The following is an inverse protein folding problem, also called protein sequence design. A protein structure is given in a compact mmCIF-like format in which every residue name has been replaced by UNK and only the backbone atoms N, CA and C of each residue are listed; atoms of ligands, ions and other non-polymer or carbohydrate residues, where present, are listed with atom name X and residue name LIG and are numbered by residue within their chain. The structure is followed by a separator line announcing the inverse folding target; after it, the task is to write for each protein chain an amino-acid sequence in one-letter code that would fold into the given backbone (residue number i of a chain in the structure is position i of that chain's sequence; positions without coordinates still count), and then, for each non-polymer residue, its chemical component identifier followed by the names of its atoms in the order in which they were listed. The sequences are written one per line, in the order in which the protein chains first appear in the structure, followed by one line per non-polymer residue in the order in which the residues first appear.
data_IF_888720962328
#
_entry.id   IF_888720962328
#
_cell.length_a   1.000
_cell.length_b   1.000
_cell.length_c   1.000
_cell.angle_alpha   90.00
_cell.angle_beta   90.00
_cell.angle_gamma   90.00
#
_symmetry.space_group_name_H-M   'P 1'
#
loop_
_entity.id
_entity.type
_entity.pdbx_description
1 polymer ?
#
# COMPACT_ATOMS: atom_id res chain seq x y z
N UNK A 1 0.89 -5.51 -12.73
CA UNK A 1 -0.22 -4.99 -12.69
C UNK A 1 -0.56 -3.12 -13.12
N UNK A 2 -1.28 -2.92 -13.96
CA UNK A 2 -0.78 -1.97 -14.89
C UNK A 2 -1.96 -0.61 -14.26
N UNK A 3 -1.49 -0.17 -13.66
CA UNK A 3 -2.32 0.68 -12.64
C UNK A 3 -2.19 2.27 -13.08
N UNK A 4 -1.77 2.22 -14.57
CA UNK A 4 -1.70 3.47 -15.12
C UNK A 4 -2.72 3.51 -16.38
N UNK A 5 -3.51 2.47 -16.37
CA UNK A 5 -4.59 1.85 -17.62
C UNK A 5 -6.39 2.48 -17.01
N UNK A 6 -6.44 3.66 -17.73
CA UNK A 6 -7.96 4.29 -17.14
C UNK A 6 -8.82 3.06 -17.22
N UNK A 7 -9.80 3.12 -15.77
CA UNK A 7 -10.94 2.20 -15.82
C UNK A 7 -11.60 2.56 -16.84
N UNK A 8 -12.22 1.64 -17.80
CA UNK A 8 -13.12 1.82 -18.73
C UNK A 8 -14.35 1.13 -18.41
N UNK A 9 -14.79 -0.02 -17.73
CA UNK A 9 -16.06 -0.45 -17.59
C UNK A 9 -15.62 -1.70 -16.47
N UNK A 10 -16.55 -2.09 -15.54
CA UNK A 10 -16.66 -3.27 -15.05
C UNK A 10 -17.75 -4.06 -15.32
N UNK A 11 -17.84 -5.50 -15.88
CA UNK A 11 -18.57 -6.19 -16.39
C UNK A 11 -20.37 -5.68 -15.22
N UNK A 12 -20.45 -5.64 -14.48
CA UNK A 12 -21.55 -5.91 -13.87
C UNK A 12 -21.99 -3.98 -13.59
N UNK A 13 -20.84 -2.87 -13.39
CA UNK A 13 -20.59 -1.81 -13.04
C UNK A 13 -20.40 -1.16 -14.25
N UNK A 14 -20.64 -0.69 -15.80
CA UNK A 14 -19.87 -0.13 -16.98
C UNK A 14 -19.92 1.40 -16.42
N UNK A 15 -20.41 1.87 -15.73
CA UNK A 15 -20.57 3.14 -15.34
C UNK A 15 -19.20 3.50 -13.98
N UNK A 16 -18.81 2.83 -13.55
CA UNK A 16 -17.85 2.93 -12.37
C UNK A 16 -18.53 3.22 -11.16
N UNK A 17 -19.98 2.95 -10.95
CA UNK A 17 -20.35 3.99 -9.98
C UNK A 17 -19.65 3.56 -8.32
N UNK A 18 -19.33 4.09 -7.72
CA UNK A 18 -19.34 3.84 -6.15
C UNK A 18 -20.13 4.57 -5.83
N UNK A 19 -19.78 4.49 -3.85
CA UNK A 19 -20.46 5.61 -2.78
C UNK A 19 -19.44 6.61 -2.88
N UNK A 20 -19.82 7.85 -3.16
CA UNK A 20 -18.94 9.43 -3.15
C UNK A 20 -19.43 9.88 -1.56
N UNK A 21 -18.83 10.70 -1.64
CA UNK A 21 -19.35 11.72 -0.25
C UNK A 21 -20.57 11.49 0.06
N UNK A 22 -21.06 11.40 1.36
CA UNK A 22 -22.33 11.25 1.95
C UNK A 22 -23.46 9.87 1.16
N UNK A 23 -22.71 9.21 0.40
CA UNK A 23 -23.27 7.92 -0.16
C UNK A 23 -23.56 8.23 -1.70
N UNK A 24 -23.95 9.56 -2.09
CA UNK A 24 -24.06 9.59 -3.45
C UNK A 24 -23.20 9.14 -4.35
N UNK A 25 -23.71 8.30 -5.83
CA UNK A 25 -23.19 7.54 -6.53
C UNK A 25 -21.85 8.75 -7.23
N UNK A 26 -20.61 8.28 -7.15
CA UNK A 26 -19.55 8.49 -8.14
C UNK A 26 -18.94 8.08 -9.05
N UNK A 27 -18.93 8.34 -10.41
CA UNK A 27 -17.73 7.16 -11.30
C UNK A 27 -16.59 7.36 -11.12
N UNK A 28 -15.85 6.26 -11.46
CA UNK A 28 -14.63 5.97 -11.18
C UNK A 28 -13.88 5.91 -12.52
N UNK A 29 -15.31 5.56 -14.10
CA UNK A 29 -14.60 5.38 -14.89
C UNK A 29 -13.47 6.58 -15.74
N UNK A 30 -12.22 6.21 -16.32
CA UNK A 30 -11.18 7.11 -16.44
C UNK A 30 -10.01 7.45 -15.68
N UNK A 31 -10.58 6.45 -14.26
CA UNK A 31 -9.77 7.10 -13.13
C UNK A 31 -8.33 6.41 -13.46
N UNK A 32 -7.14 6.82 -12.29
CA UNK A 32 -5.61 6.40 -12.80
C UNK A 32 -5.17 6.61 -11.47
N UNK A 33 -4.31 5.79 -11.07
CA UNK A 33 -3.29 5.88 -9.91
C UNK A 33 -1.98 6.75 -10.49
N UNK A 34 -2.07 8.29 -9.95
CA UNK A 34 -0.70 8.89 -10.10
C UNK A 34 0.32 8.18 -9.08
N UNK A 35 1.36 7.76 -9.74
CA UNK A 35 2.17 6.89 -9.55
C UNK A 35 3.11 7.43 -8.68
N UNK A 36 3.69 8.87 -8.74
CA UNK A 36 4.63 9.61 -7.43
C UNK A 36 3.40 9.98 -6.31
N UNK A 37 2.30 10.27 -6.10
CA UNK A 37 1.71 10.27 -4.95
C UNK A 37 1.05 8.80 -4.27
N UNK A 38 1.50 7.89 -5.32
CA UNK A 38 1.34 6.21 -4.31
C UNK A 38 2.50 6.22 -3.90
N UNK A 39 3.91 6.12 -4.42
CA UNK A 39 4.74 6.16 -3.99
C UNK A 39 5.16 6.49 -2.68
N UNK A 40 4.94 8.24 -3.04
CA UNK A 40 5.25 8.97 -1.52
C UNK A 40 4.00 8.74 -0.54
N UNK A 41 3.20 8.38 -0.51
CA UNK A 41 2.10 7.79 0.40
C UNK A 41 2.55 6.68 1.13
N UNK A 42 2.84 5.14 0.19
CA UNK A 42 3.87 4.12 0.78
C UNK A 42 4.99 4.47 1.38
N UNK A 43 5.86 5.46 1.52
CA UNK A 43 7.14 6.28 2.16
C UNK A 43 6.54 6.82 3.40
N UNK A 44 5.81 7.11 3.05
CA UNK A 44 5.32 7.88 4.36
C UNK A 44 4.57 6.30 5.74
N UNK A 45 3.44 5.64 4.60
CA UNK A 45 3.18 4.39 5.13
C UNK A 45 3.94 3.78 6.07
N UNK A 46 5.45 3.19 5.41
CA UNK A 46 6.44 2.94 6.27
C UNK A 46 7.31 3.54 7.50
N UNK A 47 7.44 4.55 6.91
CA UNK A 47 8.09 5.07 7.95
C UNK A 47 7.12 5.35 9.71
N UNK A 48 5.97 5.14 9.39
CA UNK A 48 4.89 4.80 10.25
C UNK A 48 5.05 3.80 11.06
N UNK A 49 4.95 2.49 10.35
CA UNK A 49 4.95 1.40 10.50
C UNK A 49 6.38 1.23 11.50
N UNK A 50 7.29 2.03 10.94
CA UNK A 50 8.76 1.80 11.72
C UNK A 50 9.51 0.41 10.52
N UNK A 51 9.49 0.75 9.08
CA UNK A 51 10.04 -0.19 8.08
C UNK A 51 10.55 0.96 7.36
N UNK A 52 11.91 0.35 6.73
CA UNK A 52 12.63 0.85 5.93
C UNK A 52 12.18 1.42 4.52
N UNK A 53 12.27 2.72 4.10
CA UNK A 53 11.44 2.89 2.72
C UNK A 53 12.34 2.32 1.55
N UNK A 54 13.58 1.85 1.94
CA UNK A 54 13.97 1.69 0.60
C UNK A 54 13.49 0.12 0.14
N UNK A 55 13.66 -0.65 1.13
CA UNK A 55 13.31 -2.14 1.03
C UNK A 55 11.83 -2.34 1.24
N UNK A 56 11.14 -1.56 1.86
CA UNK A 56 10.10 -2.01 2.52
C UNK A 56 9.80 -3.06 3.49
N UNK A 57 10.94 -3.20 3.90
CA UNK A 57 11.29 -4.40 5.27
C UNK A 57 10.91 -3.89 6.61
N UNK A 58 10.61 -4.98 7.13
CA UNK A 58 10.44 -4.46 8.71
C UNK A 58 11.92 -4.11 9.52
N UNK A 59 11.94 -3.02 9.96
CA UNK A 59 13.35 -2.58 11.11
C UNK A 59 13.45 -4.01 12.16
N UNK A 60 14.37 -4.03 12.75
CA UNK A 60 14.92 -5.15 13.86
C UNK A 60 14.42 -4.66 14.92
N UNK A 61 14.29 -3.08 14.81
CA UNK A 61 14.35 -2.35 16.09
C UNK A 61 12.71 -2.05 16.45
N UNK A 62 11.85 -2.01 15.38
CA UNK A 62 10.28 -1.87 15.40
C UNK A 62 9.56 -3.47 15.73
N UNK A 63 10.42 -4.58 15.45
CA UNK A 63 10.16 -6.01 15.64
C UNK A 63 10.22 -5.77 17.23
N UNK A 64 11.40 -5.43 17.81
CA UNK A 64 11.85 -5.75 19.14
C UNK A 64 11.01 -4.89 19.89
N UNK A 65 10.64 -3.77 19.59
CA UNK A 65 9.85 -2.48 20.06
C UNK A 65 8.41 -3.34 20.62
N UNK A 66 7.80 -4.06 19.33
CA UNK A 66 6.77 -4.99 19.28
C UNK A 66 7.00 -6.27 20.22
N UNK A 67 8.37 -6.47 21.16
CA UNK A 67 8.21 -7.87 21.36
C UNK A 67 7.99 -9.60 20.03
N UNK A 68 8.69 -8.74 19.60
CA UNK A 68 8.66 -10.02 18.29
C UNK A 68 10.48 -10.32 17.91
N UNK A 69 10.77 -10.44 19.24
CA UNK A 69 12.02 -10.60 18.83
C UNK A 69 12.68 -12.06 17.86
N UNK A 70 11.90 -13.29 18.57
CA UNK A 70 11.84 -14.53 17.51
C UNK A 70 11.62 -14.32 15.69
N UNK A 71 10.40 -13.33 16.10
CA UNK A 71 10.46 -13.07 14.00
C UNK A 71 11.44 -12.41 13.93
N UNK A 72 12.34 -11.90 14.25
CA UNK A 72 13.10 -10.73 13.94
C UNK A 72 14.41 -11.57 13.52
N UNK A 73 14.88 -13.28 14.70
CA UNK A 73 15.76 -13.80 14.17
C UNK A 73 15.31 -14.32 12.98
N UNK A 74 14.51 -14.61 13.29
CA UNK A 74 13.90 -15.73 11.61
C UNK A 74 13.81 -14.66 10.65
N UNK A 75 13.51 -13.59 10.48
CA UNK A 75 13.61 -12.65 9.29
C UNK A 75 15.42 -12.67 8.86
N UNK A 76 15.85 -12.25 9.74
CA UNK A 76 17.48 -11.57 10.16
C UNK A 76 17.91 -12.63 9.05
N UNK A 77 18.04 -14.09 9.97
CA UNK A 77 18.51 -15.11 9.24
C UNK A 77 18.39 -15.49 7.60
N UNK A 78 17.11 -15.09 7.16
CA UNK A 78 16.63 -15.09 5.82
C UNK A 78 17.04 -13.63 5.12
N UNK A 79 17.60 -12.52 5.75
CA UNK A 79 17.72 -11.63 4.75
C UNK A 79 16.57 -10.61 4.65
N UNK A 80 15.59 -10.99 5.33
CA UNK A 80 14.16 -10.27 5.32
C UNK A 80 13.24 -9.10 6.31
N UNK A 81 14.59 -8.77 6.90
CA UNK A 81 14.46 -7.38 8.04
C UNK A 81 16.34 -6.36 8.09
N UNK A 82 15.89 -5.55 7.85
CA UNK A 82 16.72 -4.42 8.62
C UNK A 82 16.99 -3.95 9.52
#
# INVERSE_FOLDING_TARGET
SNYTVPIQADLHNPECLVPGKDGEPVSRKGAVVDREKFERMKDQYYQLRGWDIGTGLQTKAKLKELGLEDIARDLEQRGLSV
#
